data_IF_658517744498
#
_entry.id   IF_658517744498
#
_cell.length_a   1.000
_cell.length_b   1.000
_cell.length_c   1.000
_cell.angle_alpha   90.00
_cell.angle_beta   90.00
_cell.angle_gamma   90.00
#
_symmetry.space_group_name_H-M   'P 1'
#
loop_
_entity.id
_entity.type
_entity.pdbx_description
1 polymer ?
#
# COMPACT_ATOMS: atom_id res chain seq x y z
N UNK A 1 0.26 -3.06 -3.80
CA UNK A 1 0.50 -1.93 -3.15
C UNK A 1 -0.89 -1.91 -2.19
N UNK A 2 -2.13 -2.42 -2.98
CA UNK A 2 -2.58 -1.91 -2.15
C UNK A 2 -3.19 -3.50 -0.60
N UNK A 3 -2.45 -3.90 -0.52
CA UNK A 3 -2.19 -5.02 0.71
C UNK A 3 -1.23 -4.27 1.84
N UNK A 4 -0.44 -3.51 1.14
CA UNK A 4 0.35 -2.66 1.98
C UNK A 4 -0.49 -1.55 2.37
N UNK A 5 -1.01 -0.68 1.53
CA UNK A 5 -2.47 -0.02 2.18
C UNK A 5 -3.15 -0.19 3.39
N UNK A 6 -3.74 -1.57 2.77
CA UNK A 6 -4.84 -2.11 4.23
C UNK A 6 -3.59 -2.61 5.42
N UNK A 7 -2.95 -3.21 5.80
CA UNK A 7 -1.55 -3.34 6.46
C UNK A 7 -1.44 -1.82 7.59
N UNK A 8 -1.25 -0.43 6.70
CA UNK A 8 -0.73 0.23 7.30
C UNK A 8 -2.15 0.82 7.92
N UNK A 9 -3.44 0.68 6.96
CA UNK A 9 -4.75 1.59 7.84
C UNK A 9 -4.89 0.44 9.42
N UNK A 10 -5.02 -0.59 9.34
CA UNK A 10 -5.42 -1.87 10.34
C UNK A 10 -4.03 -1.42 11.18
N UNK A 11 -2.88 -0.86 11.25
CA UNK A 11 -1.51 -0.35 12.39
C UNK A 11 -1.97 0.78 12.56
N UNK A 12 -2.55 1.66 12.17
CA UNK A 12 -3.08 2.93 12.34
C UNK A 12 -4.34 2.67 13.06
N UNK A 13 -5.20 1.70 12.64
CA UNK A 13 -6.45 1.43 13.25
C UNK A 13 -5.84 0.92 14.75
N UNK A 14 -4.64 0.12 15.03
CA UNK A 14 -4.44 -0.63 16.36
C UNK A 14 -4.22 0.55 16.98
N UNK A 15 -3.26 1.66 17.08
CA UNK A 15 -2.73 1.86 17.29
C UNK A 15 -3.30 3.61 18.07
N UNK A 16 -4.12 4.40 17.30
CA UNK A 16 -4.81 5.04 17.42
C UNK A 16 -5.38 5.74 18.85
N UNK A 17 -5.95 4.13 19.01
CA UNK A 17 -7.04 4.60 20.64
C UNK A 17 -6.03 4.51 21.63
N UNK A 18 -4.59 4.13 21.45
CA UNK A 18 -3.39 4.23 22.47
C UNK A 18 -3.13 5.97 22.91
N UNK A 19 -3.35 7.17 21.37
CA UNK A 19 -3.28 8.59 21.61
C UNK A 19 -1.14 8.48 22.09
N UNK A 20 -0.20 7.78 21.62
CA UNK A 20 0.79 7.83 22.44
C UNK A 20 2.00 7.89 20.85
N UNK A 21 1.01 7.49 19.76
CA UNK A 21 1.73 7.11 18.44
C UNK A 21 1.58 8.00 17.59
N UNK A 22 3.16 8.47 17.31
CA UNK A 22 2.76 9.84 15.83
C UNK A 22 3.19 8.86 14.61
N UNK A 23 2.64 9.45 13.56
CA UNK A 23 2.85 8.76 12.66
C UNK A 23 3.46 9.95 11.36
N UNK A 24 4.50 9.18 10.47
CA UNK A 24 5.00 9.77 9.42
C UNK A 24 5.38 8.81 8.13
N UNK A 25 5.29 9.81 7.44
CA UNK A 25 5.93 8.53 5.69
C UNK A 25 6.79 9.40 5.27
N UNK A 26 7.57 8.30 4.63
CA UNK A 26 8.65 8.46 3.98
C UNK A 26 8.97 7.81 2.47
N UNK A 27 9.11 8.23 1.37
CA UNK A 27 9.09 7.68 0.25
C UNK A 27 10.42 7.41 -0.44
N UNK A 28 11.13 6.99 -1.56
CA UNK A 28 12.51 6.70 -2.45
C UNK A 28 11.52 6.34 -3.40
N UNK A 29 12.26 7.02 -4.70
CA UNK A 29 12.11 6.98 -5.93
C UNK A 29 13.27 7.42 -6.80
N UNK A 30 13.38 6.18 -8.12
CA UNK A 30 14.48 6.79 -9.23
C UNK A 30 14.22 7.97 -9.22
N UNK A 31 16.05 8.70 -9.39
CA UNK A 31 15.54 10.13 -9.91
C UNK A 31 15.19 10.81 -11.23
N UNK A 32 14.63 9.24 -11.93
CA UNK A 32 13.55 10.18 -13.34
C UNK A 32 12.18 10.29 -12.98
N UNK A 33 11.53 9.75 -11.71
CA UNK A 33 10.82 9.93 -11.53
C UNK A 33 10.04 11.65 -10.90
N UNK A 34 9.21 11.72 -11.48
CA UNK A 34 8.51 13.63 -11.91
C UNK A 34 7.88 14.01 -10.61
N UNK A 35 6.75 12.87 -10.56
CA UNK A 35 5.82 12.81 -9.47
C UNK A 35 6.05 13.23 -7.62
N UNK A 36 5.78 14.07 -7.31
CA UNK A 36 6.66 14.07 -5.58
C UNK A 36 5.52 14.79 -5.14
N UNK A 37 4.45 14.43 -4.11
CA UNK A 37 4.83 12.39 -3.97
C UNK A 37 4.29 11.97 -4.71
N UNK A 38 4.37 10.36 -4.93
CA UNK A 38 3.79 9.51 -5.40
C UNK A 38 2.64 9.18 -5.29
N UNK A 39 1.54 8.44 -6.33
CA UNK A 39 0.41 8.48 -6.05
C UNK A 39 0.11 7.52 -5.07
N UNK A 40 1.46 6.23 -5.15
CA UNK A 40 0.84 5.23 -3.98
C UNK A 40 1.35 5.85 -2.30
N UNK A 41 2.16 6.87 -2.59
CA UNK A 41 2.53 7.32 -1.47
C UNK A 41 1.65 8.57 -0.43
N UNK A 42 0.45 8.71 -1.68
CA UNK A 42 -0.75 9.59 -1.22
C UNK A 42 -1.74 8.34 -0.97
N UNK A 43 -2.41 7.59 -1.54
CA UNK A 43 -2.76 6.69 -1.20
C UNK A 43 -2.64 5.97 0.38
N UNK A 44 -1.24 6.05 0.60
CA UNK A 44 -0.83 5.62 1.85
C UNK A 44 -0.99 6.84 2.74
N UNK A 45 -0.82 7.88 2.82
CA UNK A 45 -1.46 8.63 3.66
C UNK A 45 -3.22 8.88 3.08
N UNK A 46 -3.74 8.75 2.57
CA UNK A 46 -5.68 8.80 2.83
C UNK A 46 -5.33 7.33 3.70
N UNK A 47 -4.91 6.20 3.54
CA UNK A 47 -5.61 5.33 4.13
C UNK A 47 -5.33 5.22 6.04
N UNK A 48 -4.08 5.73 5.93
CA UNK A 48 -3.93 6.66 7.36
C UNK A 48 -4.94 7.04 7.97
N UNK A 49 -4.56 8.13 7.22
CA UNK A 49 -5.72 9.58 7.99
C UNK A 49 -7.15 8.75 8.69
N UNK A 50 -7.92 7.95 7.23
CA UNK A 50 -9.27 7.49 7.53
C UNK A 50 -9.08 6.57 8.56
N UNK A 51 -8.09 5.56 8.55
CA UNK A 51 -8.57 4.58 9.84
C UNK A 51 -8.23 5.73 11.08
N UNK A 52 -7.53 6.74 11.33
CA UNK A 52 -7.47 7.97 12.30
C UNK A 52 -8.53 8.33 12.58
N UNK A 53 -9.45 8.22 11.93
CA UNK A 53 -10.68 9.09 12.00
C UNK A 53 -11.95 7.88 12.66
N UNK A 54 -11.68 6.90 12.10
CA UNK A 54 -12.72 5.59 11.99
C UNK A 54 -12.59 5.27 13.71
N UNK A 55 -11.54 5.84 14.29
CA UNK A 55 -11.19 5.23 15.46
C UNK A 55 -11.13 6.64 16.23
N UNK A 56 -12.26 7.35 16.05
CA UNK A 56 -12.59 8.67 16.96
C UNK A 56 -11.37 9.81 17.11
N UNK A 57 -10.38 9.66 16.40
CA UNK A 57 -9.76 11.36 16.08
C UNK A 57 -10.53 12.22 15.72
N UNK A 58 -10.43 13.69 16.83
CA UNK A 58 -11.21 14.52 16.55
C UNK A 58 -11.26 15.04 15.47
N UNK A 59 -10.44 14.77 14.52
CA UNK A 59 -10.02 15.30 12.97
C UNK A 59 -8.99 14.83 12.27
N UNK A 60 -9.58 14.90 10.79
CA UNK A 60 -8.70 13.80 10.15
C UNK A 60 -7.05 14.45 10.34
N UNK A 61 -5.71 14.56 10.45
CA UNK A 61 -4.39 14.96 9.72
C UNK A 61 -4.41 16.01 8.95
N UNK A 62 -3.93 17.16 8.87
CA UNK A 62 -3.38 17.60 7.63
C UNK A 62 -2.41 17.14 6.98
N UNK A 63 -2.58 16.55 5.77
CA UNK A 63 -0.98 16.24 5.36
C UNK A 63 -0.39 17.30 4.81
N UNK A 64 0.77 17.43 5.32
CA UNK A 64 1.62 17.96 4.65
C UNK A 64 3.09 17.23 3.83
N UNK A 65 3.43 18.03 2.87
CA UNK A 65 4.58 17.09 2.01
C UNK A 65 5.50 18.40 1.77
N UNK A 66 6.64 17.25 0.99
CA UNK A 66 7.88 18.47 1.38
C UNK A 66 8.61 18.72 2.46
N UNK A 67 9.51 19.63 2.27
CA UNK A 67 10.63 20.41 3.36
C UNK A 67 9.64 21.03 4.24
N UNK A 68 9.53 20.96 5.64
CA UNK A 68 9.50 21.39 6.72
C UNK A 68 10.63 22.12 7.20
N UNK A 69 10.03 23.77 7.21
CA UNK A 69 11.38 24.54 7.71
C UNK A 69 10.81 25.31 8.88
N UNK A 70 9.71 24.44 10.11
CA UNK A 70 9.47 24.96 11.24
C UNK A 70 9.70 23.03 12.10
N UNK A 71 8.99 23.46 13.34
CA UNK A 71 8.36 22.02 14.05
C UNK A 71 7.22 21.51 13.30
N UNK A 72 7.24 20.11 13.02
CA UNK A 72 5.90 20.03 12.50
C UNK A 72 4.65 19.96 13.75
N UNK A 73 3.23 20.21 13.54
CA UNK A 73 2.34 20.89 14.40
C UNK A 73 1.62 18.87 14.82
N UNK A 74 0.86 18.77 15.91
CA UNK A 74 0.41 17.50 16.60
C UNK A 74 -0.46 17.04 15.59
N UNK A 75 -1.09 18.30 14.83
CA UNK A 75 -2.26 17.50 13.71
C UNK A 75 -1.74 17.46 12.35
N UNK A 76 -0.85 17.20 11.94
CA UNK A 76 0.02 17.02 10.55
C UNK A 76 0.44 15.75 11.06
N UNK A 77 0.22 15.16 9.43
CA UNK A 77 0.69 13.95 8.41
C UNK A 77 1.68 14.61 8.16
N UNK A 78 3.07 14.07 8.04
CA UNK A 78 4.09 14.46 7.03
C UNK A 78 5.01 13.42 6.19
N UNK A 79 4.67 13.80 4.75
CA UNK A 79 4.65 12.69 3.94
C UNK A 79 5.92 13.34 3.24
N UNK A 80 7.54 12.83 3.56
CA UNK A 80 8.67 12.83 2.58
C UNK A 80 8.57 12.53 1.54
N UNK A 81 9.94 12.81 0.83
CA UNK A 81 9.90 12.21 -0.64
C UNK A 81 11.58 12.41 -0.87
N UNK A 82 12.26 11.30 -1.29
CA UNK A 82 13.49 11.71 -2.27
C UNK A 82 13.67 11.23 -3.28
N UNK A 83 14.58 11.67 -3.87
CA UNK A 83 14.65 10.88 -5.22
C UNK A 83 16.21 10.60 -5.94
N UNK A 84 16.45 9.51 -6.43
CA UNK A 84 18.24 9.26 -6.44
C UNK A 84 17.99 7.94 -7.29
N UNK A 85 19.14 7.19 -7.50
CA UNK A 85 19.71 6.35 -7.93
C UNK A 85 18.50 5.73 -9.41
N UNK A 86 18.67 4.16 -9.00
CA UNK A 86 17.43 3.45 -9.38
C UNK A 86 16.67 2.82 -8.84
N UNK A 87 16.18 3.60 -7.81
CA UNK A 87 15.30 2.98 -7.02
C UNK A 87 13.51 2.48 -7.34
N UNK A 88 12.96 1.60 -7.59
CA UNK A 88 12.05 1.25 -7.90
C UNK A 88 10.37 1.83 -7.28
N UNK A 89 10.74 1.79 -5.80
CA UNK A 89 9.90 1.93 -5.39
C UNK A 89 10.21 1.84 -3.79
N UNK A 90 10.38 2.58 -2.79
CA UNK A 90 10.39 2.57 -1.41
C UNK A 90 9.40 3.12 -0.77
N UNK A 91 8.62 2.83 0.26
CA UNK A 91 7.42 3.11 1.08
C UNK A 91 7.20 2.93 2.35
N UNK A 92 7.51 3.75 3.30
CA UNK A 92 8.43 3.42 4.79
C UNK A 92 6.69 4.16 5.61
N UNK A 93 6.00 3.72 6.38
CA UNK A 93 5.27 4.09 7.40
C UNK A 93 5.49 3.79 9.01
N UNK A 94 6.20 4.81 9.57
CA UNK A 94 6.66 4.86 10.69
C UNK A 94 5.31 5.22 11.99
N UNK A 95 5.14 4.64 12.59
CA UNK A 95 4.40 5.18 14.01
C UNK A 95 5.47 5.12 15.28
N UNK A 96 5.55 6.30 15.49
CA UNK A 96 6.60 6.54 16.66
C UNK A 96 5.91 7.13 17.39
N UNK A 97 6.94 6.69 19.38
CA UNK A 97 6.02 6.64 20.93
C UNK A 97 7.55 7.08 21.65
N UNK A 98 7.15 7.94 22.45
CA UNK A 98 8.51 7.90 23.50
C UNK A 98 9.35 6.63 24.22
N UNK A 99 8.34 5.60 23.89
CA UNK A 99 8.98 4.23 24.20
C UNK A 99 9.31 3.37 23.37
N UNK A 100 8.91 3.03 21.92
CA UNK A 100 9.27 3.00 20.71
C UNK A 100 8.88 3.15 19.22
N UNK A 101 9.31 2.54 18.55
CA UNK A 101 9.00 2.25 16.94
C UNK A 101 8.60 1.48 16.37
N UNK A 102 7.25 1.26 15.43
CA UNK A 102 6.99 0.76 14.76
C UNK A 102 7.47 0.98 13.32
N UNK A 103 7.61 0.07 12.33
CA UNK A 103 7.96 0.47 10.97
C UNK A 103 7.06 -0.66 10.10
N UNK A 104 6.57 0.05 8.99
CA UNK A 104 6.08 -0.86 7.68
C UNK A 104 6.77 -0.37 6.74
N UNK A 105 7.73 -1.18 6.07
CA UNK A 105 8.48 -0.75 5.28
C UNK A 105 7.88 -2.43 3.22
N UNK A 106 7.32 -1.43 2.50
CA UNK A 106 7.48 -2.07 1.19
C UNK A 106 8.25 -1.63 0.24
N UNK A 107 9.52 -2.47 -0.29
CA UNK A 107 10.50 -2.06 -1.37
C UNK A 107 9.91 -2.64 -2.68
N UNK A 108 9.67 -2.01 -3.61
CA UNK A 108 9.52 -3.02 -4.50
C UNK A 108 10.70 -3.34 -5.21
N UNK A 109 11.10 -4.54 -5.92
CA UNK A 109 12.06 -5.03 -6.69
C UNK A 109 12.16 -4.28 -8.14
N UNK A 110 10.91 -4.96 -8.87
CA UNK A 110 10.01 -4.83 -9.98
C UNK A 110 8.71 -3.99 -10.10
N UNK A 111 8.27 -3.88 -11.45
CA UNK A 111 7.23 -3.57 -11.89
C UNK A 111 6.33 -4.91 -11.74
N UNK A 112 6.45 -5.98 -11.28
CA UNK A 112 6.00 -7.03 -11.77
C UNK A 112 4.87 -7.68 -11.03
N UNK A 113 5.43 -6.63 -9.51
CA UNK A 113 3.97 -6.88 -8.81
C UNK A 113 2.86 -6.23 -8.92
N UNK A 114 2.79 -4.76 -9.93
CA UNK A 114 1.54 -4.33 -10.40
C UNK A 114 0.80 -5.05 -11.45
N UNK A 115 2.05 -6.14 -12.56
CA UNK A 115 1.34 -6.74 -13.41
C UNK A 115 0.28 -7.93 -13.07
N UNK A 116 1.28 -8.53 -11.76
CA UNK A 116 0.66 -9.39 -10.92
C UNK A 116 -0.72 -9.45 -10.42
N UNK A 117 -0.86 -8.17 -10.13
CA UNK A 117 -2.04 -7.82 -9.52
C UNK A 117 -3.67 -7.51 -10.52
N UNK A 118 -2.60 -6.85 -11.37
CA UNK A 118 -3.87 -7.15 -12.50
C UNK A 118 -4.17 -8.12 -13.51
N UNK A 119 -3.37 -9.34 -13.53
CA UNK A 119 -3.93 -10.65 -14.13
C UNK A 119 -4.64 -11.01 -12.85
N UNK A 120 -4.55 -10.99 -11.36
CA UNK A 120 -5.39 -11.43 -10.33
C UNK A 120 -6.76 -10.59 -10.52
N UNK A 121 -6.99 -10.04 -10.44
CA UNK A 121 -8.29 -9.17 -10.57
C UNK A 121 -8.65 -9.39 -11.98
N UNK A 122 -7.98 -9.63 -13.13
CA UNK A 122 -8.64 -10.05 -14.45
C UNK A 122 -9.36 -11.69 -14.34
N UNK A 123 -8.17 -12.20 -13.61
CA UNK A 123 -9.07 -13.98 -13.37
C UNK A 123 -9.99 -14.09 -12.48
N UNK A 124 -10.04 -13.26 -11.20
CA UNK A 124 -11.29 -12.96 -10.54
C UNK A 124 -12.57 -12.34 -11.13
N UNK A 125 -12.47 -11.41 -12.31
CA UNK A 125 -13.60 -10.99 -12.91
C UNK A 125 -13.96 -11.91 -13.38
N UNK A 126 -13.13 -12.59 -14.14
CA UNK A 126 -13.72 -13.92 -15.36
C UNK A 126 -14.44 -15.42 -14.55
N UNK A 127 -14.18 -15.19 -13.07
CA UNK A 127 -14.20 -16.38 -12.53
C UNK A 127 -15.76 -16.53 -11.62
N UNK A 128 -16.29 -15.23 -12.00
CA UNK A 128 -17.83 -15.28 -11.59
C UNK A 128 -18.82 -14.02 -12.03
N UNK A 129 -20.21 -14.11 -12.24
CA UNK A 129 -20.24 -12.48 -12.81
C UNK A 129 -20.32 -11.77 -11.48
N UNK A 130 -19.98 -10.69 -12.03
CA UNK A 130 -20.14 -9.10 -11.05
C UNK A 130 -20.90 -8.59 -11.22
N UNK A 131 -21.04 -7.33 -10.77
CA UNK A 131 -22.18 -6.44 -10.98
C UNK A 131 -21.81 -4.59 -10.74
N UNK A 132 -21.76 -3.99 -11.56
CA UNK A 132 -21.32 -2.05 -11.03
C UNK A 132 -19.74 -2.54 -11.15
N UNK A 133 -19.12 -1.06 -10.65
CA UNK A 133 -17.71 -0.73 -10.85
C UNK A 133 -17.23 -1.53 -9.29
N UNK A 134 -16.19 -2.50 -10.03
CA UNK A 134 -15.33 -3.08 -8.51
C UNK A 134 -14.08 -2.95 -8.51
N UNK A 135 -13.10 -2.60 -7.38
CA UNK A 135 -12.40 -2.41 -6.94
C UNK A 135 -11.00 -3.38 -6.45
N UNK A 136 -9.93 -3.44 -6.77
CA UNK A 136 -9.55 -4.10 -6.76
C UNK A 136 -9.23 -4.58 -4.55
N UNK A 137 -9.71 -3.95 -4.15
CA UNK A 137 -10.09 -4.17 -2.63
C UNK A 137 -11.46 -5.02 -2.41
N UNK A 138 -12.32 -5.04 -3.40
CA UNK A 138 -13.42 -6.58 -3.38
C UNK A 138 -12.33 -7.84 -3.44
N UNK A 139 -11.56 -7.52 -4.84
CA UNK A 139 -11.03 -8.85 -5.23
C UNK A 139 -9.95 -9.31 -3.96
N UNK A 140 -9.30 -8.65 -3.26
CA UNK A 140 -8.71 -8.65 -1.83
C UNK A 140 -9.50 -9.07 -0.52
N UNK A 141 -11.16 -9.11 -0.61
CA UNK A 141 -11.86 -9.26 -0.12
C UNK A 141 -12.68 -10.75 -0.02
N UNK A 142 -12.77 -10.48 -1.34
CA UNK A 142 -13.07 -12.34 -1.33
C UNK A 142 -11.80 -13.49 -1.31
N UNK A 143 -10.27 -12.94 -1.62
CA UNK A 143 -9.46 -13.63 -1.46
C UNK A 143 -9.47 -14.01 -0.08
N UNK A 144 -9.31 -13.33 0.95
CA UNK A 144 -9.44 -12.78 1.97
C UNK A 144 -10.16 -14.06 2.96
N UNK A 145 -11.71 -13.66 2.25
CA UNK A 145 -12.73 -14.66 2.87
C UNK A 145 -12.69 -16.23 2.77
N UNK A 146 -12.07 -16.27 1.40
CA UNK A 146 -12.12 -17.59 1.02
C UNK A 146 -11.30 -18.61 1.50
N UNK A 147 -10.55 -17.94 2.54
CA UNK A 147 -9.27 -18.42 2.97
C UNK A 147 -8.15 -18.98 1.59
N UNK A 148 -7.54 -18.11 1.74
CA UNK A 148 -6.27 -18.32 0.28
C UNK A 148 -5.76 -19.77 0.06
N UNK A 149 -6.65 -20.56 -0.77
CA UNK A 149 -5.76 -21.41 -1.05
C UNK A 149 -5.00 -21.32 -2.36
N UNK A 150 -4.01 -20.61 -1.86
CA UNK A 150 -2.80 -21.09 -2.49
C UNK A 150 -2.17 -22.32 -2.75
N UNK A 151 -3.17 -22.22 -4.06
CA UNK A 151 -2.56 -23.85 -4.94
C UNK A 151 -3.11 -24.18 -5.63
N UNK A 152 -4.39 -23.79 -6.37
CA UNK A 152 -5.11 -24.26 -7.42
C UNK A 152 -4.16 -24.42 -8.73
N UNK A 153 -3.70 -25.40 -8.78
CA UNK A 153 -2.77 -26.10 -9.79
C UNK A 153 -2.81 -25.61 -11.46
N UNK A 154 -1.76 -25.28 -11.73
CA UNK A 154 -1.84 -24.65 -13.49
C UNK A 154 -1.95 -25.82 -14.02
N UNK A 155 -3.14 -25.71 -14.70
CA UNK A 155 -3.47 -26.86 -15.64
C UNK A 155 -1.75 -26.75 -16.62
N UNK A 156 -1.23 -27.75 -16.90
CA UNK A 156 -0.35 -27.57 -18.31
C UNK A 156 -0.86 -26.83 -19.71
N UNK A 157 0.18 -26.20 -19.97
CA UNK A 157 -0.54 -25.76 -21.38
C UNK A 157 -0.41 -26.89 -22.58
N UNK A 158 -1.83 -27.63 -23.34
CA UNK A 158 -1.59 -28.75 -24.04
C UNK A 158 -1.22 -27.94 -25.26
N UNK A 159 0.20 -28.76 -25.96
CA UNK A 159 0.71 -28.65 -26.98
C UNK A 159 2.28 -27.51 -26.89
N UNK A 160 3.14 -28.76 -26.39
CA UNK A 160 4.41 -28.46 -26.92
C UNK A 160 4.79 -30.12 -27.34
N UNK A 161 4.36 -30.56 -28.56
CA UNK A 161 4.58 -31.87 -29.41
C UNK A 161 6.35 -31.30 -29.53
N UNK A 162 6.97 -32.48 -29.30
CA UNK A 162 7.81 -32.62 -29.37
C UNK A 162 8.55 -32.77 -30.96
N UNK A 163 9.60 -31.36 -31.70
CA UNK A 163 10.01 -32.00 -33.06
C UNK A 163 11.20 -32.43 -32.47
N UNK A 164 11.17 -33.72 -33.14
CA UNK A 164 12.47 -34.53 -33.16
C UNK A 164 12.67 -34.29 -34.58
N UNK A 165 13.91 -33.84 -34.65
CA UNK A 165 15.34 -34.47 -35.79
C UNK A 165 16.30 -33.93 -34.97
#
# INVERSE_FOLDING_TARGET
MRLFARLTAQAAALLAPFGKYDALLHEFHHAGKADSPSGTALELAQALQGAWVAEGAARQPELVTGRLDRPRRPEELHLSSTRGGHIPGTHTVIFDSPADSIELTHRARTREGFAAGALLAAEWLLAAPHQGLMSFDDVLDDILASGFAAGSKSKPVPGSAARKR
#
